data_IF_584911022566
#
_entry.id   IF_584911022566
#
_cell.length_a   1.000
_cell.length_b   1.000
_cell.length_c   1.000
_cell.angle_alpha   90.00
_cell.angle_beta   90.00
_cell.angle_gamma   90.00
#
_symmetry.space_group_name_H-M   'P 1'
#
loop_
_entity.id
_entity.type
_entity.pdbx_description
1 polymer ?
#
# COMPACT_ATOMS: atom_id res chain seq x y z
N UNK A 1 9.51 -0.27 -11.49
CA UNK A 1 8.76 -0.50 -10.48
C UNK A 1 9.05 -1.80 -9.48
N UNK A 2 8.84 -1.93 -8.44
CA UNK A 2 9.10 -3.08 -7.26
C UNK A 2 8.21 -4.40 -7.52
N UNK A 3 7.25 -4.09 -7.50
CA UNK A 3 5.92 -4.78 -8.19
C UNK A 3 6.03 -5.01 -9.57
N UNK A 4 5.82 -4.85 -10.25
CA UNK A 4 6.46 -5.51 -11.85
C UNK A 4 7.61 -6.38 -12.17
N UNK A 5 9.02 -6.63 -10.85
CA UNK A 5 9.54 -7.33 -10.79
C UNK A 5 9.07 -8.65 -9.74
N UNK A 6 8.57 -8.81 -8.87
CA UNK A 6 7.78 -9.03 -8.32
C UNK A 6 6.82 -10.34 -9.27
N UNK A 7 6.18 -9.86 -9.72
CA UNK A 7 5.20 -9.86 -10.72
C UNK A 7 5.98 -10.70 -12.25
N UNK A 8 7.43 -10.76 -12.02
CA UNK A 8 8.05 -11.43 -13.45
C UNK A 8 8.12 -10.43 -14.67
N UNK A 9 7.08 -8.90 -14.53
CA UNK A 9 7.27 -8.18 -15.50
C UNK A 9 7.63 -6.94 -15.83
N UNK A 10 8.85 -7.12 -14.73
CA UNK A 10 9.90 -5.69 -14.40
C UNK A 10 10.96 -6.17 -15.12
N UNK A 11 11.78 -5.18 -14.76
CA UNK A 11 13.43 -5.08 -15.11
C UNK A 11 13.55 -6.49 -15.50
N UNK A 12 14.32 -6.92 -16.69
CA UNK A 12 15.21 -8.07 -17.20
C UNK A 12 15.46 -8.63 -15.61
N UNK A 13 16.68 -7.95 -15.31
CA UNK A 13 17.71 -8.60 -14.38
C UNK A 13 16.97 -8.37 -13.11
N UNK A 14 16.12 -7.72 -12.73
CA UNK A 14 15.49 -7.55 -11.07
C UNK A 14 14.51 -8.94 -11.08
N UNK A 15 13.73 -8.77 -12.31
CA UNK A 15 12.59 -10.10 -12.15
C UNK A 15 13.00 -11.42 -12.24
N UNK A 16 14.48 -11.34 -13.03
CA UNK A 16 15.42 -12.43 -12.86
C UNK A 16 15.66 -13.70 -11.61
N UNK A 17 16.17 -12.77 -10.44
CA UNK A 17 15.96 -12.87 -9.15
C UNK A 17 14.72 -13.52 -8.59
N UNK A 18 13.90 -13.04 -8.86
CA UNK A 18 12.36 -13.24 -8.04
C UNK A 18 11.93 -15.04 -8.86
N UNK A 19 12.91 -16.05 -8.15
CA UNK A 19 12.42 -17.85 -8.46
C UNK A 19 11.25 -18.01 -8.57
N UNK A 20 9.81 -17.27 -7.99
CA UNK A 20 8.43 -17.93 -7.52
C UNK A 20 7.89 -16.47 -7.87
N UNK A 21 7.52 -15.86 -9.18
CA UNK A 21 7.21 -14.61 -9.64
C UNK A 21 5.62 -14.76 -8.45
N UNK A 22 5.02 -13.51 -8.17
CA UNK A 22 3.22 -13.85 -7.98
C UNK A 22 2.53 -14.11 -9.40
N UNK A 23 1.17 -14.28 -8.38
CA UNK A 23 0.35 -13.93 -9.87
C UNK A 23 -0.61 -13.29 -9.78
N UNK A 24 -0.74 -11.96 -10.55
CA UNK A 24 -2.04 -11.10 -10.28
C UNK A 24 -2.68 -11.12 -8.95
N UNK A 25 -3.70 -12.42 -9.40
CA UNK A 25 -4.77 -12.48 -8.28
C UNK A 25 -4.08 -12.77 -6.72
N UNK A 26 -2.81 -13.03 -6.47
CA UNK A 26 -1.89 -12.90 -5.20
C UNK A 26 -1.76 -11.33 -4.75
N UNK A 27 -2.31 -10.60 -5.69
CA UNK A 27 -1.63 -9.34 -5.32
C UNK A 27 -3.35 -8.09 -5.36
N UNK A 28 -3.41 -7.68 -4.76
CA UNK A 28 -4.29 -6.11 -4.44
C UNK A 28 -3.55 -5.15 -3.74
N UNK A 29 -4.12 -4.34 -4.70
CA UNK A 29 -3.53 -2.63 -4.42
C UNK A 29 -4.73 -1.87 -3.50
N UNK A 30 -4.48 -1.14 -3.04
CA UNK A 30 -5.43 -0.84 -1.72
C UNK A 30 -5.30 1.14 -2.15
N UNK A 31 -6.34 1.94 -1.81
CA UNK A 31 -6.14 2.83 -2.23
C UNK A 31 -5.72 4.07 -2.92
N UNK A 32 -5.78 3.41 -4.22
CA UNK A 32 -5.58 3.92 -5.51
C UNK A 32 -6.50 5.12 -5.51
N UNK A 33 -6.70 6.06 -5.71
CA UNK A 33 -7.96 7.07 -5.62
C UNK A 33 -7.34 7.81 -7.07
N UNK A 34 -6.91 7.85 -7.96
CA UNK A 34 -6.30 8.53 -9.30
C UNK A 34 -5.07 7.99 -9.64
N UNK A 35 -5.13 7.45 -11.02
CA UNK A 35 -3.58 7.53 -11.61
C UNK A 35 -3.33 8.47 -12.43
N UNK A 36 -2.01 8.90 -12.12
CA UNK A 36 -1.03 9.67 -12.77
C UNK A 36 -1.44 10.35 -14.14
N UNK A 37 -1.61 8.98 -14.64
CA UNK A 37 -1.92 8.65 -16.24
C UNK A 37 -2.61 7.52 -16.64
N UNK A 38 -3.02 7.58 -17.72
CA UNK A 38 -3.63 6.98 -18.69
C UNK A 38 -2.98 5.62 -19.01
N UNK A 39 -1.46 6.01 -19.04
CA UNK A 39 -0.26 4.54 -19.43
C UNK A 39 -0.42 3.96 -17.93
N UNK A 40 -0.29 4.15 -16.46
CA UNK A 40 -0.67 3.35 -15.39
C UNK A 40 -1.60 2.76 -15.15
N UNK A 41 -3.01 3.58 -15.51
CA UNK A 41 -4.51 2.67 -15.40
C UNK A 41 -4.23 1.18 -16.58
N UNK A 42 -3.28 1.43 -17.67
CA UNK A 42 -3.16 0.81 -18.66
C UNK A 42 -2.85 -0.71 -18.46
N UNK A 43 -1.67 -0.29 -17.02
CA UNK A 43 -0.03 -1.56 -16.95
C UNK A 43 -1.42 -1.60 -16.13
N UNK A 44 -1.92 -1.76 -14.97
CA UNK A 44 -2.97 -2.55 -13.92
C UNK A 44 -3.91 -3.18 -14.68
N UNK A 45 -4.64 -2.89 -15.89
CA UNK A 45 -5.17 -3.75 -16.13
C UNK A 45 -4.91 -4.60 -17.34
N UNK A 46 -3.50 -4.26 -17.84
CA UNK A 46 -2.77 -4.93 -18.67
C UNK A 46 -2.07 -6.57 -17.85
N UNK A 47 -2.22 -5.97 -16.31
CA UNK A 47 -1.59 -7.01 -15.69
C UNK A 47 -2.82 -7.96 -14.50
N UNK A 48 -3.41 -7.66 -14.54
CA UNK A 48 -4.75 -7.91 -14.28
C UNK A 48 -5.26 -8.14 -12.84
N UNK A 49 -4.12 -6.77 -12.13
CA UNK A 49 -4.68 -6.80 -11.20
C UNK A 49 -5.55 -6.23 -10.32
N UNK A 50 -5.55 -6.91 -9.25
CA UNK A 50 -7.37 -5.97 -8.72
C UNK A 50 -6.86 -4.66 -7.59
N UNK A 51 -7.46 -3.70 -8.02
CA UNK A 51 -7.36 -2.65 -6.92
C UNK A 51 -8.82 -1.93 -6.19
N UNK A 52 -8.75 -1.54 -5.39
CA UNK A 52 -9.48 -1.12 -4.04
C UNK A 52 -9.25 0.19 -4.10
N UNK A 53 -10.02 1.00 -4.40
CA UNK A 53 -10.01 2.79 -4.03
C UNK A 53 -10.08 3.48 -3.29
N UNK A 54 -9.75 4.63 -3.03
CA UNK A 54 -9.76 4.96 -1.30
C UNK A 54 -11.57 5.14 -0.90
N UNK A 55 -12.29 6.25 -2.11
CA UNK A 55 -13.48 6.28 -2.01
C UNK A 55 -14.72 5.05 -1.55
N UNK A 56 -13.67 3.69 -2.07
CA UNK A 56 -14.68 2.87 -2.08
C UNK A 56 -14.26 1.71 -1.06
N UNK A 57 -13.63 2.27 -0.23
CA UNK A 57 -13.41 1.54 1.70
C UNK A 57 -14.33 1.75 2.42
N UNK A 58 -14.96 0.55 2.92
CA UNK A 58 -16.11 0.31 3.69
C UNK A 58 -15.29 0.53 5.44
N UNK A 59 -15.81 0.67 6.06
CA UNK A 59 -15.70 1.08 7.49
C UNK A 59 -14.65 -0.56 7.61
N UNK A 60 -15.74 -1.26 7.43
CA UNK A 60 -15.45 -2.74 8.08
C UNK A 60 -14.75 -3.80 6.92
N UNK A 61 -14.03 -2.84 5.83
CA UNK A 61 -13.00 -3.61 5.17
C UNK A 61 -13.74 -4.73 4.33
N UNK A 62 -14.79 -4.71 4.37
CA UNK A 62 -15.42 -6.22 3.46
C UNK A 62 -14.47 -6.47 2.59
N UNK A 63 -14.20 -5.80 1.55
CA UNK A 63 -13.81 -6.35 -0.22
C UNK A 63 -12.26 -6.65 0.22
N UNK A 64 -11.99 -6.18 1.38
CA UNK A 64 -10.24 -6.82 1.70
C UNK A 64 -10.35 -8.25 2.49
N UNK A 65 -11.06 -8.11 3.19
CA UNK A 65 -11.31 -9.32 3.96
C UNK A 65 -11.83 -10.88 3.26
N UNK A 66 -12.70 -10.11 2.05
CA UNK A 66 -13.39 -11.15 1.23
C UNK A 66 -12.32 -11.62 -0.08
N UNK A 67 -11.40 -10.77 -0.65
CA UNK A 67 -10.40 -11.53 -1.25
C UNK A 67 -9.51 -12.56 -0.17
N UNK A 68 -8.91 -12.06 0.86
CA UNK A 68 -8.47 -12.73 1.58
C UNK A 68 -8.29 -14.13 1.44
N UNK A 69 -10.01 -14.13 1.97
CA UNK A 69 -10.77 -15.46 1.98
C UNK A 69 -10.76 -16.43 0.57
N UNK A 70 -11.61 -15.37 -0.04
CA UNK A 70 -11.48 -16.10 -1.32
C UNK A 70 -10.56 -16.78 -1.78
N UNK A 71 -9.34 -15.76 -1.74
CA UNK A 71 -7.90 -17.03 -1.93
C UNK A 71 -7.25 -17.80 -0.85
N UNK A 72 -7.99 -18.22 0.57
CA UNK A 72 -7.78 -18.68 1.18
C UNK A 72 -5.49 -18.43 1.39
N UNK A 73 -5.92 -16.87 1.30
CA UNK A 73 -4.26 -16.44 2.38
C UNK A 73 -4.00 -17.07 3.53
N UNK A 74 -3.11 -17.40 3.90
CA UNK A 74 -2.64 -18.20 5.41
C UNK A 74 -1.55 -16.91 5.80
N UNK A 75 -0.77 -16.25 4.86
CA UNK A 75 0.32 -15.53 5.12
C UNK A 75 -0.02 -14.15 4.05
N UNK A 76 0.49 -13.09 4.76
CA UNK A 76 0.45 -11.70 3.38
C UNK A 76 1.86 -10.96 4.07
N UNK A 77 2.64 -10.20 3.06
CA UNK A 77 3.24 -9.60 3.00
C UNK A 77 2.63 -7.76 2.73
N UNK A 78 2.53 -7.36 3.92
CA UNK A 78 2.51 -5.82 3.86
C UNK A 78 3.19 -5.10 3.10
N UNK A 79 3.53 -4.06 1.93
CA UNK A 79 3.74 -2.99 1.56
C UNK A 79 3.12 -1.55 1.48
N UNK A 80 3.48 -0.75 2.60
CA UNK A 80 2.98 0.94 2.71
C UNK A 80 3.77 1.88 1.80
N UNK A 81 3.10 2.23 1.05
CA UNK A 81 4.00 3.46 0.25
C UNK A 81 2.94 5.08 1.53
N UNK A 82 3.63 5.60 1.92
CA UNK A 82 3.43 6.51 3.06
C UNK A 82 2.76 7.97 2.47
N UNK A 83 2.76 7.58 1.27
CA UNK A 83 2.21 8.82 0.20
C UNK A 83 0.32 8.60 0.25
N UNK A 84 -0.20 7.57 0.10
CA UNK A 84 -1.39 6.78 -0.14
C UNK A 84 -2.28 7.66 1.50
N UNK A 85 -1.69 8.22 2.42
CA UNK A 85 -1.70 9.15 3.66
C UNK A 85 -1.95 10.13 3.08
N UNK A 86 -3.43 11.61 3.81
CA UNK A 86 -3.39 12.39 3.50
C UNK A 86 -2.20 13.51 4.19
N UNK A 87 -1.86 14.05 3.09
CA UNK A 87 -0.35 15.00 3.81
C UNK A 87 -0.60 15.98 4.52
N UNK A 88 -1.86 16.38 4.98
CA UNK A 88 -2.66 17.27 5.59
C UNK A 88 -2.51 16.31 7.06
N UNK A 89 -2.54 14.89 7.17
CA UNK A 89 -2.70 14.48 8.60
C UNK A 89 -1.38 13.91 8.93
N UNK A 90 -0.38 13.25 8.08
CA UNK A 90 0.67 12.53 8.18
C UNK A 90 1.99 13.70 7.35
N UNK A 91 2.26 13.98 7.53
CA UNK A 91 3.61 15.16 7.24
C UNK A 91 4.86 14.53 6.93
N UNK A 92 5.24 13.19 6.76
CA UNK A 92 6.50 12.22 7.02
C UNK A 92 6.19 11.25 5.64
N UNK A 93 5.92 12.41 4.30
CA UNK A 93 5.82 12.48 3.17
C UNK A 93 7.06 13.86 1.97
N UNK A 94 7.58 13.28 1.24
CA UNK A 94 7.96 14.14 0.39
C UNK A 94 7.72 15.38 0.16
N UNK A 95 6.23 15.26 -0.01
CA UNK A 95 5.90 16.75 -0.60
C UNK A 95 5.67 17.58 0.54
N UNK A 96 5.97 17.09 1.73
CA UNK A 96 5.62 17.66 3.09
C UNK A 96 7.44 18.50 3.03
N UNK A 97 8.01 18.33 2.90
CA UNK A 97 9.65 18.73 3.06
C UNK A 97 9.60 20.16 3.66
N UNK A 98 9.93 20.64 4.88
CA UNK A 98 9.74 21.49 5.42
C UNK A 98 10.96 22.67 4.90
N UNK A 99 12.18 22.13 4.91
CA UNK A 99 12.96 23.22 3.72
C UNK A 99 12.66 23.23 2.51
N UNK A 100 12.31 22.57 1.63
CA UNK A 100 11.78 23.15 0.45
C UNK A 100 10.50 22.30 -0.03
N UNK A 101 9.45 23.36 0.41
CA UNK A 101 7.70 22.72 0.05
C UNK A 101 8.30 22.28 -1.20
N UNK A 102 7.56 21.31 -1.81
CA UNK A 102 7.31 20.95 -3.08
C UNK A 102 6.07 21.15 -3.28
N UNK A 103 5.74 22.04 -4.63
CA UNK A 103 4.22 21.94 -5.02
C UNK A 103 4.22 20.50 -6.37
N UNK A 104 4.02 19.49 -6.26
CA UNK A 104 3.54 18.31 -6.95
C UNK A 104 2.59 18.51 -7.14
N UNK A 105 1.98 18.64 -8.41
CA UNK A 105 0.75 18.80 -9.12
C UNK A 105 0.43 17.12 -9.22
N UNK A 106 0.69 16.40 -8.16
CA UNK A 106 0.37 14.58 -8.45
C UNK A 106 -0.52 14.68 -7.66
N UNK A 107 -1.64 13.65 -7.45
CA UNK A 107 -2.31 13.08 -7.08
C UNK A 107 -2.16 12.98 -5.04
N UNK A 108 -2.70 13.34 -4.68
CA UNK A 108 -2.21 13.11 -3.16
C UNK A 108 -2.91 12.15 -2.67
N UNK A 109 -2.31 11.06 -1.62
CA UNK A 109 -3.31 10.35 -0.88
C UNK A 109 -4.36 10.80 0.11
N UNK A 110 -5.25 10.04 0.18
CA UNK A 110 -6.74 10.83 0.64
C UNK A 110 -6.95 9.59 2.19
N UNK A 111 -6.20 8.60 2.45
CA UNK A 111 -6.38 7.84 3.21
C UNK A 111 -6.32 8.07 4.61
N UNK A 112 -6.56 8.53 5.93
CA UNK A 112 -6.10 8.66 7.23
C UNK A 112 -5.47 7.62 7.75
N UNK A 113 -4.40 7.59 8.47
CA UNK A 113 -3.91 7.29 9.75
C UNK A 113 -4.49 5.66 10.09
N UNK A 114 -5.97 6.42 10.66
CA UNK A 114 -6.91 5.53 11.98
C UNK A 114 -7.69 4.47 10.50
N UNK A 115 -7.87 4.76 9.22
CA UNK A 115 -8.24 3.85 8.47
C UNK A 115 -7.15 2.87 7.86
N UNK A 116 -5.98 3.44 7.68
CA UNK A 116 -4.88 2.32 7.28
C UNK A 116 -4.83 1.60 8.56
N UNK A 117 -4.55 2.00 9.66
CA UNK A 117 -4.39 1.05 11.11
C UNK A 117 -5.34 0.15 11.06
N UNK A 118 -6.92 0.79 10.98
CA UNK A 118 -7.98 -0.65 10.96
C UNK A 118 -7.46 -1.73 10.19
N UNK A 119 -7.43 -1.29 8.64
CA UNK A 119 -7.63 -1.99 7.64
C UNK A 119 -6.20 -2.92 7.90
N UNK A 120 -4.85 -2.86 8.84
CA UNK A 120 -4.13 -3.60 8.85
C UNK A 120 -4.14 -4.72 10.57
N UNK A 121 -5.09 -4.04 10.98
CA UNK A 121 -5.55 -4.52 12.50
C UNK A 121 -6.92 -5.70 11.79
N UNK A 122 -7.87 -5.55 11.16
CA UNK A 122 -9.00 -6.40 10.06
C UNK A 122 -7.81 -7.44 9.74
N UNK A 123 -7.20 -7.19 8.87
CA UNK A 123 -6.44 -7.90 8.75
C UNK A 123 -5.48 -9.02 8.93
N UNK A 124 -5.18 -8.60 10.17
CA UNK A 124 -4.30 -9.56 11.34
C UNK A 124 -5.27 -10.26 11.97
N UNK A 125 -6.82 -10.22 12.19
CA UNK A 125 -7.54 -10.95 12.50
C UNK A 125 -7.54 -12.24 11.90
N UNK A 126 -7.57 -12.34 10.71
CA UNK A 126 -7.94 -13.09 9.73
C UNK A 126 -6.92 -13.79 8.77
N UNK A 127 -5.74 -13.57 8.91
CA UNK A 127 -4.37 -13.74 8.24
C UNK A 127 -3.09 -13.56 9.68
N UNK A 128 -1.85 -14.25 8.66
CA UNK A 128 -0.88 -14.25 9.51
C UNK A 128 -0.10 -12.87 8.65
N UNK A 129 0.85 -11.97 9.19
CA UNK A 129 1.41 -11.14 8.60
C UNK A 129 2.93 -11.44 8.76
N UNK A 130 3.04 -11.98 7.63
CA UNK A 130 4.47 -12.52 7.49
C UNK A 130 5.34 -11.40 7.56
N UNK A 131 4.74 -10.10 7.23
CA UNK A 131 5.71 -8.93 7.36
C UNK A 131 5.41 -7.66 6.86
N UNK A 132 5.41 -6.42 7.35
CA UNK A 132 5.04 -5.31 6.97
C UNK A 132 6.60 -4.27 6.63
N UNK A 133 6.83 -3.28 5.43
CA UNK A 133 7.29 -2.10 4.97
C UNK A 133 6.77 -0.94 5.18
N UNK A 134 7.42 -0.16 5.09
CA UNK A 134 6.85 1.54 4.52
C UNK A 134 7.89 1.88 3.94
N UNK A 135 7.20 2.42 2.91
CA UNK A 135 8.40 2.72 1.76
C UNK A 135 8.11 4.84 1.97
N UNK A 136 8.70 5.14 1.16
CA UNK A 136 8.63 6.94 1.27
C UNK A 136 8.61 7.40 2.71
N UNK A 137 8.69 7.13 3.80
CA UNK A 137 9.00 7.90 4.99
C UNK A 137 10.06 8.44 4.96
N UNK A 138 9.88 9.81 5.13
CA UNK A 138 10.62 11.21 5.39
C UNK A 138 11.04 11.56 7.31
N UNK A 139 11.53 11.83 7.33
CA UNK A 139 12.16 12.09 9.31
C UNK A 139 10.90 13.16 9.63
N UNK A 140 10.53 14.25 8.70
CA UNK A 140 10.06 15.38 9.70
C UNK A 140 9.16 15.19 10.80
N UNK A 141 8.22 13.84 10.77
CA UNK A 141 7.19 13.28 11.61
C UNK A 141 7.58 11.88 12.00
N UNK A 142 8.65 11.47 12.19
CA UNK A 142 8.64 9.83 12.92
C UNK A 142 8.15 9.75 13.52
N UNK A 143 7.32 10.74 14.78
CA UNK A 143 6.62 10.21 15.61
C UNK A 143 5.29 9.79 15.84
N UNK A 144 4.74 10.31 14.67
CA UNK A 144 3.30 10.00 13.62
C UNK A 144 3.22 8.50 13.39
N UNK A 145 4.36 8.15 12.91
CA UNK A 145 4.43 7.28 12.54
C UNK A 145 5.24 5.76 13.22
N UNK A 146 5.71 6.31 14.66
CA UNK A 146 5.77 5.73 15.54
C UNK A 146 4.80 5.20 16.03
N UNK A 147 3.38 6.28 16.93
CA UNK A 147 2.41 5.82 17.38
C UNK A 147 1.34 5.07 16.59
N UNK A 148 1.40 5.40 14.90
CA UNK A 148 0.47 4.82 13.84
C UNK A 148 1.10 2.76 14.41
N UNK A 149 2.64 2.45 14.24
CA UNK A 149 3.04 1.19 14.60
C UNK A 149 2.45 0.68 15.76
N UNK A 150 2.71 1.71 16.90
CA UNK A 150 2.35 1.04 18.29
C UNK A 150 0.75 0.27 18.55
N UNK A 151 -0.19 0.80 17.37
CA UNK A 151 -1.46 0.01 17.16
C UNK A 151 -1.29 -1.26 16.90
N UNK A 152 -0.36 -1.77 16.53
CA UNK A 152 -0.38 -3.15 15.53
C UNK A 152 0.21 -3.91 16.68
N UNK A 153 -1.13 -5.02 17.26
CA UNK A 153 -0.40 -5.89 18.47
C UNK A 153 0.34 -6.89 17.76
N UNK A 154 0.64 -7.49 16.36
CA UNK A 154 1.32 -8.55 16.14
C UNK A 154 2.77 -7.99 16.19
N UNK A 155 3.26 -6.51 16.32
CA UNK A 155 4.47 -5.94 15.78
C UNK A 155 4.75 -5.45 17.72
N UNK A 156 3.99 -6.64 18.93
CA UNK A 156 4.08 -6.33 20.14
C UNK A 156 5.28 -7.26 20.94
#
# INVERSE_FOLDING_TARGET
MILGNLLGKGDPYLANEVRLPFKANQVLIIGIHNYNNAYEKKIVHDLGLQTIASPDLTPDNQAILAWIRKNNFEHLAIHVDVDVLNPRSFYSQFSNNPISPQTFNNVKGEMTIPQLSKIIQDVSLVTDIAGITFAEHMPWDALNLKKMMEQFSFMK
#
